data_IF_349481255316
#
_entry.id   IF_349481255316
#
_cell.length_a   1.000
_cell.length_b   1.000
_cell.length_c   1.000
_cell.angle_alpha   90.00
_cell.angle_beta   90.00
_cell.angle_gamma   90.00
#
_symmetry.space_group_name_H-M   'P 1'
#
loop_
_entity.id
_entity.type
_entity.pdbx_description
1 polymer ?
#
# COMPACT_ATOMS: atom_id res chain seq x y z
N UNK A 1 -41.66 2.57 35.78
CA UNK A 1 -41.34 1.43 36.65
C UNK A 1 -40.80 0.49 35.89
N UNK A 2 -39.60 -0.09 36.85
CA UNK A 2 -38.55 -0.48 36.47
C UNK A 2 -39.05 -2.09 35.67
N UNK A 3 -38.13 -2.87 35.06
CA UNK A 3 -38.02 -4.04 34.90
C UNK A 3 -37.23 -4.22 33.51
N UNK A 4 -36.45 -5.08 33.26
CA UNK A 4 -35.49 -6.07 33.45
C UNK A 4 -35.91 -7.28 31.87
N UNK A 5 -34.51 -7.39 31.84
CA UNK A 5 -34.05 -8.97 31.02
C UNK A 5 -34.52 -9.39 29.77
N UNK A 6 -34.01 -10.08 29.17
CA UNK A 6 -33.81 -11.63 28.55
C UNK A 6 -34.53 -11.67 26.68
N UNK A 7 -33.33 -11.93 26.08
CA UNK A 7 -33.93 -13.21 24.93
C UNK A 7 -35.06 -13.75 24.41
N UNK A 8 -34.95 -14.00 23.28
CA UNK A 8 -35.63 -15.02 22.75
C UNK A 8 -35.16 -15.00 21.25
N UNK A 9 -34.80 -15.77 20.51
CA UNK A 9 -34.50 -16.08 18.68
C UNK A 9 -36.06 -15.39 18.05
N UNK A 10 -36.05 -14.68 16.48
CA UNK A 10 -36.75 -15.42 15.42
C UNK A 10 -35.81 -15.51 14.64
N UNK A 11 -35.36 -16.76 14.04
CA UNK A 11 -35.35 -16.86 13.15
C UNK A 11 -36.03 -17.05 11.73
N UNK A 12 -35.90 -15.93 10.71
CA UNK A 12 -36.59 -15.82 9.69
C UNK A 12 -35.84 -16.69 8.97
N UNK A 13 -36.23 -17.52 8.40
CA UNK A 13 -35.74 -18.71 6.63
C UNK A 13 -36.28 -17.34 6.03
N UNK A 14 -34.94 -17.19 4.68
CA UNK A 14 -34.82 -16.59 3.69
C UNK A 14 -33.63 -17.97 2.79
N UNK A 15 -34.44 -18.30 1.72
CA UNK A 15 -33.77 -19.42 0.84
C UNK A 15 -32.19 -18.31 0.34
N UNK A 16 -30.90 -18.69 1.18
CA UNK A 16 -29.32 -18.17 0.63
C UNK A 16 -29.80 -18.53 -0.72
N UNK A 17 -29.74 -17.45 -2.10
CA UNK A 17 -28.98 -17.64 -3.54
C UNK A 17 -27.46 -18.50 -3.23
N UNK A 18 -26.65 -19.58 -4.27
CA UNK A 18 -25.93 -19.72 -3.72
C UNK A 18 -24.66 -18.78 -4.01
N UNK A 19 -24.42 -18.12 -3.01
CA UNK A 19 -23.23 -16.68 -2.87
C UNK A 19 -22.22 -17.39 -3.64
N UNK A 20 -22.07 -17.51 -4.42
CA UNK A 20 -20.12 -17.46 -5.14
C UNK A 20 -19.28 -16.67 -4.19
N UNK A 21 -19.37 -17.76 -3.02
CA UNK A 21 -17.58 -16.91 -2.20
C UNK A 21 -16.64 -17.38 -3.18
N UNK A 22 -16.36 -16.06 -3.38
CA UNK A 22 -14.65 -15.98 -3.97
C UNK A 22 -14.30 -16.31 -2.66
N UNK A 23 -13.07 -16.68 -2.75
CA UNK A 23 -11.91 -16.42 -2.05
C UNK A 23 -11.63 -15.55 -2.00
N UNK A 24 -11.61 -14.70 -0.74
CA UNK A 24 -10.81 -13.30 -0.60
C UNK A 24 -9.35 -13.24 -0.68
N UNK A 25 -8.32 -12.66 -1.76
CA UNK A 25 -7.28 -12.77 -2.18
C UNK A 25 -6.39 -13.18 -0.09
N UNK A 26 -6.02 -13.74 -0.18
CA UNK A 26 -4.87 -13.82 1.37
C UNK A 26 -4.78 -12.35 1.48
N UNK A 27 -5.28 -11.76 1.98
CA UNK A 27 -5.18 -10.33 3.23
C UNK A 27 -3.64 -11.09 3.59
N UNK A 28 -2.45 -9.94 3.24
CA UNK A 28 -1.33 -9.58 4.14
C UNK A 28 -1.69 -9.46 5.56
N UNK A 29 -2.20 -10.37 6.09
CA UNK A 29 -2.17 -10.65 7.44
C UNK A 29 -0.82 -11.12 7.47
N UNK A 30 0.47 -10.11 7.89
CA UNK A 30 1.46 -10.07 8.71
C UNK A 30 0.91 -10.22 10.22
N UNK A 31 0.38 -11.62 10.75
CA UNK A 31 -0.24 -11.60 11.82
C UNK A 31 1.31 -11.38 12.75
N UNK A 32 0.73 -9.52 13.85
CA UNK A 32 1.76 -9.86 14.95
C UNK A 32 2.43 -10.71 15.27
N UNK A 33 3.55 -11.31 15.06
CA UNK A 33 4.28 -12.36 15.46
C UNK A 33 4.57 -11.72 17.33
N UNK A 34 4.57 -12.47 18.39
CA UNK A 34 4.51 -11.99 19.76
C UNK A 34 5.87 -11.02 19.66
N UNK A 35 5.66 -9.89 20.33
CA UNK A 35 6.84 -8.83 20.12
C UNK A 35 7.19 -9.48 21.27
N UNK A 36 8.29 -9.00 21.63
CA UNK A 36 9.20 -9.05 22.62
C UNK A 36 8.89 -7.58 23.33
N UNK A 37 8.01 -7.58 24.63
CA UNK A 37 7.65 -6.92 25.24
C UNK A 37 9.15 -5.46 25.15
N UNK A 38 8.68 -4.02 24.60
CA UNK A 38 9.29 -3.01 24.54
C UNK A 38 9.65 -2.25 25.35
N UNK A 39 10.98 -1.75 26.20
CA UNK A 39 11.68 -1.27 27.41
C UNK A 39 10.85 0.17 27.10
N UNK A 40 10.02 0.87 27.87
CA UNK A 40 9.06 2.23 28.39
C UNK A 40 10.04 3.33 27.56
N UNK A 41 11.82 3.09 28.10
CA UNK A 41 12.18 3.83 27.95
C UNK A 41 12.87 4.19 26.37
N UNK A 42 13.08 3.41 25.70
CA UNK A 42 13.12 2.79 24.11
C UNK A 42 12.39 3.18 23.70
N UNK A 43 10.88 2.89 23.62
CA UNK A 43 9.26 3.38 23.23
C UNK A 43 9.44 5.17 23.65
N UNK A 44 9.80 5.63 24.30
CA UNK A 44 10.03 7.14 24.46
C UNK A 44 10.51 7.85 23.72
N UNK A 45 12.00 7.24 23.34
CA UNK A 45 13.27 7.76 22.21
C UNK A 45 12.28 7.32 21.02
N UNK A 46 11.72 6.72 20.83
CA UNK A 46 11.25 6.29 19.50
C UNK A 46 10.03 7.26 18.99
N UNK A 47 9.17 7.50 20.03
CA UNK A 47 7.67 8.32 19.88
C UNK A 47 8.73 9.66 19.29
N UNK A 48 9.81 9.94 19.92
CA UNK A 48 10.27 10.97 19.34
C UNK A 48 11.10 11.58 18.15
N UNK A 49 11.52 10.90 18.07
CA UNK A 49 12.15 9.94 16.45
C UNK A 49 10.79 9.99 15.51
N UNK A 50 10.25 9.09 15.63
CA UNK A 50 8.74 9.11 14.89
C UNK A 50 8.35 10.67 14.73
N UNK A 51 8.15 10.87 15.70
CA UNK A 51 7.25 12.78 15.37
C UNK A 51 8.39 13.33 14.34
N UNK A 52 9.27 12.98 14.13
CA UNK A 52 10.35 14.18 13.53
C UNK A 52 10.89 13.40 12.50
N UNK A 53 10.47 12.09 11.91
CA UNK A 53 10.86 11.61 10.52
C UNK A 53 8.80 11.46 10.24
N UNK A 54 8.13 11.63 10.87
CA UNK A 54 6.68 11.52 9.89
C UNK A 54 5.88 12.96 10.91
N UNK A 55 5.96 13.83 10.09
CA UNK A 55 5.83 15.10 11.37
C UNK A 55 4.18 15.49 10.75
N UNK A 56 3.87 16.56 11.75
CA UNK A 56 2.55 16.97 10.92
C UNK A 56 2.30 17.54 9.84
N UNK A 57 1.31 17.15 8.93
CA UNK A 57 0.59 17.58 7.60
C UNK A 57 1.58 16.91 6.39
N UNK A 58 2.20 15.74 6.86
CA UNK A 58 3.38 14.82 6.11
C UNK A 58 2.42 14.41 5.70
N UNK A 59 1.12 14.02 5.72
CA UNK A 59 0.09 13.17 4.63
C UNK A 59 -0.56 13.93 3.71
N UNK A 60 -0.78 15.68 3.91
CA UNK A 60 -1.19 16.42 3.07
C UNK A 60 0.03 16.98 2.12
N UNK A 61 1.38 16.95 2.30
CA UNK A 61 2.32 17.43 1.71
C UNK A 61 2.79 15.88 0.62
N UNK A 62 2.60 15.19 1.27
CA UNK A 62 2.46 13.75 0.38
C UNK A 62 1.71 13.54 -0.58
N UNK A 63 0.36 13.77 -0.67
CA UNK A 63 -0.98 14.32 -1.90
C UNK A 63 -0.55 15.27 -2.42
N UNK A 64 -0.42 16.41 -2.09
CA UNK A 64 -0.19 17.32 -2.59
C UNK A 64 1.23 17.67 -3.78
N UNK A 65 2.42 17.01 -3.47
CA UNK A 65 3.39 16.55 -4.18
C UNK A 65 2.60 15.38 -5.70
N UNK A 66 2.08 14.56 -4.69
CA UNK A 66 1.79 13.13 -6.14
C UNK A 66 0.71 13.63 -6.94
N UNK A 67 -0.03 14.49 -6.59
CA UNK A 67 -1.31 15.29 -7.50
C UNK A 67 -0.86 16.23 -7.82
N UNK A 68 -0.04 16.78 -7.65
CA UNK A 68 0.19 18.59 -8.19
C UNK A 68 -0.03 18.40 -9.86
N UNK A 69 -0.70 19.31 -10.36
CA UNK A 69 -0.82 19.30 -11.88
C UNK A 69 0.44 20.38 -12.58
N UNK A 70 1.61 20.18 -11.87
CA UNK A 70 2.70 21.08 -12.56
C UNK A 70 3.77 19.66 -13.06
N UNK A 71 4.94 20.17 -13.79
CA UNK A 71 5.72 19.48 -13.97
C UNK A 71 6.66 18.74 -13.33
N UNK A 72 6.80 19.33 -12.12
CA UNK A 72 7.53 18.59 -11.24
C UNK A 72 6.52 17.91 -10.16
N UNK A 73 5.39 17.56 -10.37
CA UNK A 73 4.60 16.56 -9.66
C UNK A 73 4.35 15.26 -10.73
N UNK A 74 4.39 14.29 -9.42
CA UNK A 74 4.32 12.56 -9.62
C UNK A 74 3.12 12.46 -10.93
N UNK A 75 2.13 12.53 -10.64
CA UNK A 75 1.02 12.32 -11.49
C UNK A 75 1.02 13.41 -13.43
N UNK A 76 1.58 14.35 -12.88
CA UNK A 76 1.78 15.00 -14.56
C UNK A 76 2.78 14.14 -15.03
N UNK A 77 4.07 14.09 -14.17
CA UNK A 77 4.72 13.39 -15.13
C UNK A 77 4.70 11.90 -15.30
N UNK A 78 3.75 11.06 -14.73
CA UNK A 78 3.18 9.82 -15.18
C UNK A 78 1.85 10.28 -16.62
N UNK A 79 1.04 11.36 -16.67
CA UNK A 79 0.15 11.56 -17.49
C UNK A 79 1.19 12.19 -18.52
N UNK A 80 2.26 12.95 -18.42
CA UNK A 80 3.56 12.88 -19.79
C UNK A 80 4.40 11.46 -20.64
N UNK A 81 3.97 10.59 -19.39
CA UNK A 81 4.36 9.25 -20.70
C UNK A 81 3.87 8.94 -21.38
N UNK A 82 4.14 8.14 -22.65
CA UNK A 82 3.14 7.50 -23.17
C UNK A 82 2.65 6.39 -22.83
N UNK A 83 1.66 5.83 -23.59
CA UNK A 83 1.13 4.19 -23.20
C UNK A 83 1.99 2.89 -23.28
N UNK A 84 3.04 3.05 -24.30
CA UNK A 84 4.02 2.49 -24.45
C UNK A 84 4.98 2.23 -23.17
N UNK A 85 5.62 3.28 -22.78
CA UNK A 85 6.36 3.26 -21.65
C UNK A 85 5.94 2.51 -20.34
N UNK A 86 4.64 3.38 -19.66
CA UNK A 86 3.65 2.62 -19.05
C UNK A 86 3.29 1.19 -19.06
N UNK A 87 3.01 0.69 -20.54
CA UNK A 87 2.50 -0.61 -20.39
C UNK A 87 3.55 -1.93 -20.76
N UNK A 88 4.68 -1.45 -21.35
CA UNK A 88 5.85 -2.33 -21.39
C UNK A 88 6.36 -3.64 -20.55
N UNK A 89 6.15 -2.88 -19.49
CA UNK A 89 6.21 -3.26 -17.99
C UNK A 89 5.92 -4.64 -17.60
N UNK A 90 4.16 -3.98 -18.06
CA UNK A 90 2.96 -5.48 -17.51
C UNK A 90 2.64 -6.63 -18.26
N UNK A 91 2.98 -6.00 -19.86
CA UNK A 91 2.45 -6.56 -21.04
C UNK A 91 3.81 -6.86 -22.20
N UNK A 92 4.76 -7.71 -21.41
CA UNK A 92 5.71 -8.11 -22.50
C UNK A 92 5.40 -8.44 -23.93
N UNK A 93 4.50 -9.01 -24.09
CA UNK A 93 3.76 -9.86 -25.31
C UNK A 93 2.59 -8.64 -26.10
N UNK A 94 2.29 -7.67 -26.09
CA UNK A 94 1.20 -6.42 -26.51
C UNK A 94 2.65 -6.37 -27.82
N UNK A 95 2.15 -6.51 -28.84
CA UNK A 95 2.81 -5.72 -30.27
C UNK A 95 2.86 -4.48 -29.42
N UNK A 96 3.84 -3.69 -30.43
CA UNK A 96 4.69 -2.33 -30.63
C UNK A 96 3.16 -1.62 -31.48
N UNK A 97 1.96 -2.29 -31.67
CA UNK A 97 1.45 -1.31 -32.61
C UNK A 97 -0.04 -1.21 -31.62
N UNK A 98 -0.51 0.37 -31.56
CA UNK A 98 -0.67 1.04 -32.73
C UNK A 98 1.08 2.38 -32.50
N UNK A 99 1.48 2.34 -33.58
CA UNK A 99 2.39 3.63 -33.43
C UNK A 99 2.19 4.93 -32.93
N UNK A 100 0.92 4.91 -32.97
CA UNK A 100 0.34 6.19 -32.33
C UNK A 100 0.02 6.20 -30.72
N UNK A 101 -0.18 4.76 -29.89
CA UNK A 101 0.12 5.17 -28.62
C UNK A 101 1.57 5.04 -28.22
N UNK A 102 2.46 4.62 -28.86
CA UNK A 102 3.89 4.71 -28.28
C UNK A 102 4.26 6.23 -28.86
N UNK A 103 3.58 7.47 -29.33
CA UNK A 103 4.44 8.31 -29.52
C UNK A 103 3.40 9.62 -29.09
N UNK A 104 2.39 9.37 -28.67
CA UNK A 104 1.43 10.63 -27.93
C UNK A 104 1.13 10.06 -26.36
N UNK A 105 1.63 11.59 -25.82
CA UNK A 105 1.62 11.42 -24.52
C UNK A 105 -0.11 10.91 -23.40
N UNK A 106 -0.33 10.62 -22.45
CA UNK A 106 -1.30 9.90 -21.80
C UNK A 106 -2.31 11.00 -21.45
N UNK A 107 -1.66 12.01 -21.56
CA UNK A 107 -2.39 13.58 -21.05
C UNK A 107 -3.04 13.93 -22.58
N UNK A 108 -2.17 14.19 -23.49
CA UNK A 108 -2.60 14.35 -24.67
C UNK A 108 -3.60 13.86 -25.63
N UNK A 109 -3.71 12.11 -24.84
CA UNK A 109 -5.14 11.51 -25.38
C UNK A 109 -6.01 11.14 -25.00
N UNK A 110 -6.25 11.72 -22.78
CA UNK A 110 -7.22 12.35 -22.58
C UNK A 110 -7.94 13.90 -22.56
N UNK A 111 -6.81 14.93 -23.26
CA UNK A 111 -7.33 16.24 -23.68
C UNK A 111 -7.87 16.61 -24.63
N UNK A 112 -7.94 15.37 -25.52
CA UNK A 112 -8.69 15.05 -27.03
C UNK A 112 -10.26 14.71 -26.36
N UNK A 113 -10.48 14.41 -25.59
CA UNK A 113 -11.75 13.42 -25.51
C UNK A 113 -12.36 14.31 -24.15
N UNK A 114 -11.59 14.81 -23.25
CA UNK A 114 -12.21 15.80 -22.41
C UNK A 114 -11.46 17.11 -22.29
N UNK A 115 -12.17 18.44 -23.13
CA UNK A 115 -11.56 19.95 -22.88
C UNK A 115 -11.18 20.60 -21.82
N UNK A 116 -12.05 20.07 -20.53
CA UNK A 116 -11.69 20.50 -19.27
C UNK A 116 -11.34 19.47 -18.33
N UNK A 117 -10.25 18.61 -19.14
CA UNK A 117 -9.13 17.41 -18.64
C UNK A 117 -8.48 18.37 -17.51
N UNK A 118 -7.81 19.39 -17.68
CA UNK A 118 -6.31 20.41 -16.91
C UNK A 118 -7.35 20.71 -15.54
N UNK A 119 -8.55 21.25 -15.98
CA UNK A 119 -9.17 21.87 -15.23
C UNK A 119 -9.90 21.34 -14.33
N UNK A 120 -10.66 19.61 -14.66
CA UNK A 120 -10.75 18.84 -13.66
C UNK A 120 -9.58 17.97 -13.08
N UNK A 121 -8.76 18.29 -12.98
CA UNK A 121 -7.23 17.61 -12.49
C UNK A 121 -6.88 18.59 -11.49
N UNK A 122 -6.59 19.92 -11.70
CA UNK A 122 -6.86 21.15 -10.86
C UNK A 122 -8.13 20.64 -9.87
N UNK A 123 -9.18 20.70 -10.44
CA UNK A 123 -10.16 20.61 -9.43
C UNK A 123 -10.08 19.37 -8.25
N UNK A 124 -9.62 18.33 -9.18
CA UNK A 124 -9.33 16.96 -8.13
C UNK A 124 -7.79 17.11 -7.00
N UNK A 125 -7.22 17.72 -7.69
CA UNK A 125 -6.03 18.59 -6.67
C UNK A 125 -6.34 18.50 -5.51
N UNK A 126 -7.01 20.41 -6.02
CA UNK A 126 -7.50 20.91 -4.70
C UNK A 126 -8.23 20.29 -3.85
N UNK A 127 -9.51 19.04 -4.15
CA UNK A 127 -10.36 18.86 -3.54
C UNK A 127 -9.55 17.88 -2.70
N UNK A 128 -8.63 17.00 -2.90
CA UNK A 128 -8.16 15.81 -2.64
C UNK A 128 -6.97 16.54 -1.01
N UNK A 129 -6.23 17.30 -1.59
CA UNK A 129 -5.55 18.40 -0.82
C UNK A 129 -6.14 18.80 0.61
N UNK A 130 -7.27 19.38 0.14
CA UNK A 130 -8.11 19.96 1.33
C UNK A 130 -8.79 19.02 2.52
N UNK A 131 -9.32 17.53 1.58
CA UNK A 131 -9.63 16.84 2.73
C UNK A 131 -8.49 15.74 3.44
N UNK A 132 -6.94 15.80 3.19
CA UNK A 132 -6.21 15.51 3.29
C UNK A 132 -5.79 16.25 4.93
N UNK A 133 -5.51 17.68 4.34
CA UNK A 133 -5.13 18.47 5.40
C UNK A 133 -6.54 18.24 6.23
N UNK A 134 -7.59 18.28 6.02
CA UNK A 134 -8.61 17.87 7.38
C UNK A 134 -8.59 16.69 7.94
N UNK A 135 -8.22 15.51 7.59
CA UNK A 135 -8.37 14.29 7.83
C UNK A 135 -6.89 14.10 8.46
N UNK A 136 -5.70 14.84 8.12
CA UNK A 136 -3.89 13.82 8.64
C UNK A 136 -4.65 14.10 9.83
N UNK A 137 -5.05 14.82 10.63
CA UNK A 137 -4.50 15.00 12.67
C UNK A 137 -5.83 13.98 12.87
N UNK A 138 -6.38 13.08 12.16
CA UNK A 138 -6.84 12.03 13.14
C UNK A 138 -6.24 10.65 12.62
N UNK A 139 -5.09 10.52 11.61
CA UNK A 139 -4.54 9.42 11.32
C UNK A 139 -3.15 9.45 11.53
N UNK A 140 -2.48 10.48 11.38
CA UNK A 140 -1.03 11.15 11.51
C UNK A 140 -0.40 10.92 13.00
N UNK A 141 -1.58 10.79 13.83
CA UNK A 141 -0.87 10.90 15.31
C UNK A 141 -1.03 8.53 15.45
N UNK A 142 -2.01 7.87 14.98
CA UNK A 142 -1.58 6.44 14.93
C UNK A 142 -0.75 5.96 14.02
N UNK A 143 -0.62 6.34 12.81
CA UNK A 143 0.80 6.27 12.09
C UNK A 143 1.87 6.03 12.97
N UNK A 144 2.18 7.43 13.47
CA UNK A 144 3.40 7.92 14.22
C UNK A 144 3.45 6.99 15.03
N UNK A 145 2.13 6.59 15.67
CA UNK A 145 2.53 5.27 17.35
C UNK A 145 2.90 4.53 16.47
N UNK A 146 2.69 3.92 15.58
CA UNK A 146 2.90 2.54 14.69
C UNK A 146 4.25 2.28 14.53
N UNK A 147 4.80 3.67 13.83
CA UNK A 147 6.34 3.98 13.25
C UNK A 147 7.22 4.18 14.72
N UNK A 148 6.55 4.35 16.09
CA UNK A 148 7.46 4.13 16.85
C UNK A 148 7.42 3.26 17.46
N UNK A 149 6.71 2.75 17.61
CA UNK A 149 6.69 0.82 18.31
C UNK A 149 7.45 0.17 17.46
N UNK A 150 7.46 0.21 15.54
CA UNK A 150 8.11 -0.67 14.83
C UNK A 150 9.68 -0.27 15.03
N UNK A 151 10.04 1.13 15.14
CA UNK A 151 11.32 2.21 15.61
C UNK A 151 11.93 1.26 16.79
N UNK A 152 11.41 1.27 18.33
CA UNK A 152 11.83 0.55 19.38
C UNK A 152 11.91 -0.62 19.23
N UNK A 153 10.90 -1.51 18.05
CA UNK A 153 11.71 -2.90 18.01
C UNK A 153 13.14 -3.08 17.11
N UNK A 154 13.68 -1.82 16.28
CA UNK A 154 14.64 -2.21 15.48
C UNK A 154 15.60 -1.91 16.23
N UNK A 155 16.17 -0.83 16.64
CA UNK A 155 16.50 0.18 17.09
C UNK A 155 17.12 0.64 18.68
N UNK A 156 18.41 0.48 19.02
CA UNK A 156 18.59 0.24 20.16
C UNK A 156 18.45 1.95 21.36
N UNK A 157 18.25 2.13 22.07
CA UNK A 157 17.94 3.66 23.14
C UNK A 157 19.61 4.85 22.32
N UNK A 158 20.86 3.88 22.06
CA UNK A 158 21.79 4.81 21.36
C UNK A 158 21.50 5.62 20.22
N UNK A 159 20.89 4.48 19.37
CA UNK A 159 21.17 4.44 17.90
C UNK A 159 19.52 5.79 17.87
N UNK A 160 18.35 5.35 18.43
CA UNK A 160 17.44 6.26 18.59
C UNK A 160 17.28 7.79 19.06
N UNK A 161 18.21 7.85 19.75
CA UNK A 161 19.12 9.40 19.99
C UNK A 161 20.07 9.71 19.13
N UNK A 162 20.72 9.30 18.60
CA UNK A 162 21.50 9.47 17.34
C UNK A 162 20.60 10.58 16.34
N UNK A 163 19.92 9.10 15.53
CA UNK A 163 18.83 9.23 15.32
C UNK A 163 17.43 10.30 15.02
N UNK A 164 17.37 11.05 16.42
CA UNK A 164 16.54 11.97 16.93
C UNK A 164 17.35 12.96 16.84
N UNK A 165 18.86 13.33 17.10
CA UNK A 165 19.55 14.25 16.83
C UNK A 165 19.74 14.66 15.40
N UNK A 166 20.05 13.57 14.54
CA UNK A 166 20.18 13.49 12.68
C UNK A 166 19.10 14.84 12.51
N UNK A 167 17.63 13.94 12.80
CA UNK A 167 16.22 14.46 12.29
C UNK A 167 15.62 15.40 13.03
N UNK A 168 16.12 16.26 14.34
CA UNK A 168 16.19 17.77 14.32
C UNK A 168 17.01 18.52 14.05
N UNK A 169 18.24 18.25 13.07
CA UNK A 169 18.97 19.32 12.54
C UNK A 169 18.21 19.74 11.27
N UNK A 170 18.58 20.79 10.63
CA UNK A 170 17.96 21.47 9.49
C UNK A 170 18.53 20.39 8.51
N UNK A 171 19.37 20.19 8.15
CA UNK A 171 19.88 18.96 7.17
C UNK A 171 18.71 17.52 7.06
N UNK A 172 18.47 16.89 8.83
CA UNK A 172 17.47 15.98 8.96
C UNK A 172 16.40 15.83 8.65
N UNK A 173 16.12 17.65 9.08
CA UNK A 173 14.82 17.70 8.47
C UNK A 173 14.16 18.31 7.13
N UNK A 174 14.81 18.72 6.33
CA UNK A 174 14.83 18.62 4.84
C UNK A 174 14.66 17.19 4.28
N UNK A 175 15.63 16.20 4.95
CA UNK A 175 15.43 14.52 4.55
C UNK A 175 14.69 13.77 4.77
N UNK A 176 13.91 14.29 5.99
CA UNK A 176 12.63 13.75 6.23
C UNK A 176 11.39 14.15 5.67
N UNK A 177 11.41 15.35 5.32
CA UNK A 177 9.92 16.04 4.14
C UNK A 177 10.38 15.08 3.07
N UNK A 178 11.51 15.14 2.71
CA UNK A 178 11.98 14.30 0.76
C UNK A 178 11.76 12.51 1.11
N UNK A 179 11.96 12.26 2.15
CA UNK A 179 12.47 10.87 2.23
C UNK A 179 11.70 9.82 1.31
N UNK A 180 9.84 9.89 1.98
CA UNK A 180 8.99 9.31 1.11
C UNK A 180 8.82 9.96 -0.45
N UNK A 181 9.11 10.93 -0.72
CA UNK A 181 8.98 12.07 -2.22
C UNK A 181 10.08 10.71 -3.02
N UNK A 182 10.78 10.70 -2.36
CA UNK A 182 12.45 10.43 -3.18
C UNK A 182 12.05 8.71 -4.31
N UNK A 183 10.90 8.22 -3.64
CA UNK A 183 10.42 6.83 -4.19
C UNK A 183 9.48 7.56 -5.02
N UNK A 184 8.65 8.54 -4.66
CA UNK A 184 7.50 9.09 -5.94
C UNK A 184 8.19 9.81 -7.04
N UNK A 185 9.56 9.96 -6.78
CA UNK A 185 10.40 10.86 -7.53
C UNK A 185 10.17 10.18 -9.06
N UNK A 186 10.00 10.85 -10.30
CA UNK A 186 9.33 10.40 -11.40
C UNK A 186 10.99 10.31 -12.18
N UNK A 187 12.12 10.00 -11.80
CA UNK A 187 13.16 9.50 -12.40
C UNK A 187 13.43 8.26 -11.41
N UNK A 188 13.01 8.03 -11.08
CA UNK A 188 12.81 6.70 -9.73
C UNK A 188 12.22 5.50 -10.62
N UNK A 189 10.94 6.15 -10.40
CA UNK A 189 9.80 5.44 -10.51
C UNK A 189 10.22 5.21 -12.51
N UNK A 190 11.18 6.37 -13.56
CA UNK A 190 11.24 5.56 -14.61
C UNK A 190 12.26 4.68 -14.74
N UNK A 191 13.07 4.61 -13.67
CA UNK A 191 14.56 3.52 -13.35
C UNK A 191 14.15 2.30 -12.84
N UNK A 192 13.26 2.00 -12.04
CA UNK A 192 12.18 1.13 -11.83
C UNK A 192 11.13 0.70 -13.18
N UNK A 193 10.84 1.35 -13.70
CA UNK A 193 10.09 0.48 -14.97
C UNK A 193 11.16 0.17 -16.02
N UNK A 194 12.20 1.07 -16.24
CA UNK A 194 13.32 0.51 -17.30
C UNK A 194 13.66 -0.98 -16.80
N UNK A 195 13.77 -1.75 -15.30
CA UNK A 195 14.27 -2.29 -14.86
C UNK A 195 13.33 -3.76 -14.90
N UNK A 196 12.19 -3.81 -15.09
CA UNK A 196 11.07 -4.20 -15.37
C UNK A 196 11.25 -5.61 -16.53
N UNK A 197 11.66 -4.46 -17.47
CA UNK A 197 11.85 -6.52 -18.91
C UNK A 197 13.03 -7.00 -18.41
N UNK A 198 13.96 -6.71 -17.60
CA UNK A 198 15.08 -7.42 -17.35
C UNK A 198 14.85 -8.72 -16.34
N UNK A 199 13.94 -8.37 -15.24
CA UNK A 199 13.45 -9.06 -13.91
C UNK A 199 12.41 -10.49 -14.64
N UNK A 200 11.65 -9.59 -15.45
CA UNK A 200 10.49 -10.49 -16.26
C UNK A 200 11.04 -11.69 -17.10
N UNK A 201 12.59 -11.11 -17.54
CA UNK A 201 13.30 -12.29 -18.26
C UNK A 201 13.94 -13.47 -17.45
N UNK A 202 14.15 -13.07 -16.29
CA UNK A 202 14.40 -13.81 -15.30
C UNK A 202 13.73 -14.39 -14.35
N UNK A 203 12.32 -14.23 -14.62
CA UNK A 203 11.51 -14.93 -13.08
C UNK A 203 11.12 -16.31 -13.56
N UNK A 204 11.38 -16.68 -15.14
CA UNK A 204 10.90 -18.14 -15.31
C UNK A 204 11.87 -19.38 -14.77
N UNK A 205 13.82 -18.94 -14.71
CA UNK A 205 14.56 -19.27 -14.05
C UNK A 205 14.44 -19.12 -12.89
N UNK A 206 14.14 -17.84 -12.05
CA UNK A 206 13.64 -17.80 -10.79
C UNK A 206 12.96 -19.16 -10.07
N UNK A 207 12.02 -18.97 -10.51
CA UNK A 207 10.76 -20.10 -10.55
C UNK A 207 11.21 -21.38 -10.35
N UNK A 208 11.74 -21.95 -11.25
CA UNK A 208 12.44 -23.22 -11.33
C UNK A 208 13.21 -23.41 -10.52
N UNK A 209 14.46 -22.72 -9.59
CA UNK A 209 15.12 -22.86 -8.48
C UNK A 209 14.13 -22.89 -7.50
N UNK A 210 13.43 -22.09 -7.10
CA UNK A 210 12.41 -21.73 -6.27
C UNK A 210 11.63 -23.15 -6.25
N UNK A 211 11.05 -23.84 -7.12
CA UNK A 211 10.82 -24.91 -7.60
C UNK A 211 11.56 -26.13 -6.93
N UNK A 212 12.70 -26.17 -7.51
CA UNK A 212 13.78 -27.49 -6.89
C UNK A 212 14.06 -26.78 -5.43
N UNK A 213 14.19 -26.15 -5.14
CA UNK A 213 14.53 -25.77 -3.81
C UNK A 213 13.27 -26.24 -2.99
N UNK A 214 11.94 -26.04 -3.31
CA UNK A 214 10.31 -26.59 -2.79
C UNK A 214 10.76 -28.00 -2.32
N UNK A 215 10.89 -28.54 -3.51
CA UNK A 215 10.34 -30.27 -4.19
C UNK A 215 11.71 -31.43 -2.94
N UNK A 216 12.39 -30.43 -2.74
CA UNK A 216 13.64 -31.11 -1.63
C UNK A 216 12.78 -31.24 0.06
N UNK A 217 11.83 -30.29 0.46
CA UNK A 217 10.55 -30.66 1.48
C UNK A 217 9.81 -31.48 0.98
N UNK A 218 9.12 -32.66 2.04
CA UNK A 218 7.57 -32.91 1.69
C UNK A 218 6.60 -32.04 1.83
N UNK A 219 5.87 -32.14 0.38
CA UNK A 219 4.67 -31.04 0.51
C UNK A 219 3.60 -32.14 2.22
N UNK A 220 2.95 -30.41 2.52
CA UNK A 220 2.42 -30.98 3.86
C UNK A 220 1.19 -32.28 3.12
N UNK A 221 0.57 -32.95 4.20
CA UNK A 221 -0.50 -34.00 3.71
C UNK A 221 -1.45 -33.59 3.57
N UNK A 222 -2.16 -33.89 2.77
CA UNK A 222 -3.53 -33.36 2.26
C UNK A 222 -4.24 -33.93 3.76
N UNK A 223 -4.72 -32.62 4.29
CA UNK A 223 -6.21 -32.75 5.56
C UNK A 223 -6.94 -33.82 4.98
N UNK A 224 -6.70 -35.12 6.13
CA UNK A 224 -7.41 -36.19 6.01
C UNK A 224 -9.19 -35.74 5.74
N UNK A 225 -9.78 -36.75 5.28
CA UNK A 225 -11.33 -36.24 5.29
C UNK A 225 -12.01 -36.44 6.66
N UNK A 226 -12.63 -35.53 7.40
CA UNK A 226 -13.51 -35.09 8.69
C UNK A 226 -13.83 -36.86 8.56
N UNK A 227 -14.41 -36.71 9.65
CA UNK A 227 -15.60 -38.30 9.58
C UNK A 227 -16.96 -37.78 8.90
N UNK A 228 -17.52 -38.90 8.27
CA UNK A 228 -18.62 -37.94 7.58
C UNK A 228 -19.39 -38.09 8.53
N UNK A 229 -20.20 -36.46 8.05
CA UNK A 229 -20.86 -36.15 8.79
C UNK A 229 -22.34 -36.88 9.57
N UNK A 230 -22.98 -36.89 10.58
CA UNK A 230 -24.06 -38.04 10.74
C UNK A 230 -25.57 -37.53 9.91
N UNK A 231 -25.79 -38.17 9.11
CA UNK A 231 -27.18 -38.16 8.72
C UNK A 231 -28.51 -37.07 9.39
N UNK A 232 -29.07 -36.71 8.98
CA UNK A 232 -30.31 -36.37 9.67
C UNK A 232 -30.80 -37.12 9.65
N UNK A 233 -31.22 -37.51 11.01
CA UNK A 233 -31.99 -38.04 11.53
C UNK A 233 -33.92 -37.61 11.12
N UNK A 234 -34.32 -38.35 10.57
CA UNK A 234 -35.73 -37.86 10.10
C UNK A 234 -36.68 -38.11 10.79
N UNK A 235 -37.53 -36.73 10.86
CA UNK A 235 -39.11 -36.96 11.73
C UNK A 235 -39.73 -37.33 11.48
N UNK A 236 -40.29 -38.24 12.22
CA UNK A 236 -41.58 -38.69 12.26
C UNK A 236 -42.83 -38.05 12.56
#
# INVERSE_FOLDING_TARGET
MTILLAAAALAATSPALPTLVMPAPPALHVAPGPAAPVDPARLALARQTAAALYRDGSTARLLDHLLTPRPDGTASALLDMTLGELMAPLMPKLPASDAAAGQTSLRSMIAQKDPYFEQRLGAIHDAAVAEAVRLAPRFEPQVREGLAQSLAHRFTAPQLAELGRFLGSDTGQAFSDQLYLMWMDPAVIKAMLSTFPALSAELPAAMQRVKAASDRFPYPEKPKPGPPKPAPKGKK
#
